data_IF_780552867163
#
_entry.id   IF_780552867163
#
_cell.length_a   1.000
_cell.length_b   1.000
_cell.length_c   1.000
_cell.angle_alpha   90.00
_cell.angle_beta   90.00
_cell.angle_gamma   90.00
#
_symmetry.space_group_name_H-M   'P 1'
#
loop_
_entity.id
_entity.type
_entity.pdbx_description
1 polymer ?
#
# COMPACT_ATOMS: atom_id res chain seq x y z
N UNK A 1 8.95 -14.93 10.48
CA UNK A 1 7.40 -15.27 11.31
C UNK A 1 6.58 -13.98 11.19
N UNK A 2 4.83 -14.32 10.84
CA UNK A 2 4.55 -13.23 10.73
C UNK A 2 3.85 -13.25 12.10
N UNK A 3 4.73 -12.49 12.81
CA UNK A 3 4.41 -12.28 14.66
C UNK A 3 2.34 -11.83 14.59
N UNK A 4 2.01 -11.18 13.88
CA UNK A 4 0.81 -10.62 13.98
C UNK A 4 -0.59 -11.73 12.92
N UNK A 5 -1.06 -12.59 14.01
CA UNK A 5 -2.58 -13.76 13.53
C UNK A 5 -3.33 -12.67 12.81
N UNK A 6 -2.80 -12.16 11.75
CA UNK A 6 -3.30 -10.96 10.74
C UNK A 6 -4.08 -12.33 9.49
N UNK A 7 -5.09 -12.04 8.91
CA UNK A 7 -5.24 -13.19 7.88
C UNK A 7 -5.13 -12.01 6.51
N UNK A 8 -4.63 -12.74 5.36
CA UNK A 8 -3.79 -12.16 4.17
C UNK A 8 -4.99 -11.37 3.74
N UNK A 9 -6.39 -11.91 3.50
CA UNK A 9 -7.66 -11.35 2.79
C UNK A 9 -7.81 -9.54 3.99
N UNK A 10 -7.40 -9.69 4.83
CA UNK A 10 -7.27 -8.43 5.84
C UNK A 10 -6.50 -7.23 4.91
N UNK A 11 -5.28 -7.25 4.69
CA UNK A 11 -4.03 -6.92 3.88
C UNK A 11 -3.93 -6.84 2.98
N UNK A 12 -3.90 -5.24 2.06
CA UNK A 12 -3.65 -4.94 0.60
C UNK A 12 -2.29 -4.06 0.83
N UNK A 13 -1.71 -4.46 -0.64
CA UNK A 13 -0.48 -3.60 -1.11
C UNK A 13 -1.17 -2.55 -1.81
N UNK A 14 -1.09 -1.03 -1.80
CA UNK A 14 -1.27 -0.40 -3.09
C UNK A 14 0.05 0.44 -3.49
N UNK A 15 -0.19 0.22 -4.89
CA UNK A 15 1.22 0.72 -5.31
C UNK A 15 1.01 2.05 -5.35
N UNK A 16 1.35 3.30 -5.43
CA UNK A 16 1.50 4.70 -5.58
C UNK A 16 1.80 4.81 -7.51
N UNK A 17 2.74 4.38 -7.65
CA UNK A 17 3.51 4.39 -8.85
C UNK A 17 2.95 3.26 -9.84
N UNK A 18 1.23 4.08 -10.64
CA UNK A 18 0.94 3.32 -11.35
C UNK A 18 1.65 3.14 -12.92
N UNK A 19 2.76 3.94 -13.11
CA UNK A 19 3.13 3.57 -14.53
C UNK A 19 4.25 3.12 -14.56
N UNK A 20 4.97 2.62 -13.54
CA UNK A 20 5.65 1.71 -13.26
C UNK A 20 5.54 0.62 -11.89
N UNK A 21 4.44 0.01 -11.68
CA UNK A 21 3.79 -0.89 -11.01
C UNK A 21 4.00 -2.33 -11.21
N UNK A 22 4.68 -2.36 -12.16
CA UNK A 22 5.08 -3.91 -12.56
C UNK A 22 6.75 -4.34 -12.26
N UNK A 23 7.40 -3.15 -12.00
CA UNK A 23 8.59 -3.45 -11.25
C UNK A 23 8.49 -3.63 -9.95
N UNK A 24 7.63 -2.98 -9.37
CA UNK A 24 7.01 -2.95 -7.63
C UNK A 24 6.28 -4.83 -7.75
N UNK A 25 5.97 -5.38 -8.37
CA UNK A 25 5.09 -6.34 -8.83
C UNK A 25 5.88 -7.32 -8.93
N UNK A 26 6.77 -7.22 -9.71
CA UNK A 26 8.45 -8.28 -10.01
C UNK A 26 8.83 -8.24 -8.83
N UNK A 27 9.46 -6.76 -8.10
CA UNK A 27 10.17 -7.11 -6.75
C UNK A 27 9.58 -7.58 -5.73
N UNK A 28 8.60 -7.41 -5.71
CA UNK A 28 7.71 -8.26 -4.62
C UNK A 28 7.39 -10.13 -4.65
N UNK A 29 7.37 -10.11 -5.92
CA UNK A 29 7.00 -11.56 -6.54
C UNK A 29 8.41 -12.29 -6.45
N UNK A 30 9.49 -11.59 -6.41
CA UNK A 30 10.68 -12.22 -5.96
C UNK A 30 11.36 -12.54 -4.51
N UNK A 31 10.47 -12.04 -3.59
CA UNK A 31 10.73 -12.63 -2.06
C UNK A 31 9.74 -14.00 -1.84
N UNK A 32 10.18 -14.91 -0.79
CA UNK A 32 9.16 -15.61 -0.81
C UNK A 32 8.29 -15.20 0.05
N UNK A 33 6.64 -15.19 0.45
CA UNK A 33 6.02 -15.55 1.11
C UNK A 33 5.52 -17.34 2.04
N UNK A 34 4.61 -16.77 2.89
CA UNK A 34 4.25 -17.75 3.67
C UNK A 34 3.75 -19.10 2.38
N UNK A 35 3.72 -19.79 2.58
CA UNK A 35 2.79 -21.09 1.37
C UNK A 35 1.40 -20.91 2.06
N UNK A 36 1.14 -20.59 3.02
CA UNK A 36 -0.80 -20.12 3.41
C UNK A 36 -0.77 -19.03 2.55
N UNK A 37 -0.33 -17.70 2.42
CA UNK A 37 -0.63 -16.71 1.34
C UNK A 37 -0.27 -16.90 0.48
N UNK A 38 -1.41 -16.63 -0.98
CA UNK A 38 -1.81 -15.71 -2.52
C UNK A 38 -1.46 -14.44 -2.67
N UNK A 39 -0.64 -14.32 -3.56
CA UNK A 39 -0.21 -12.99 -3.59
C UNK A 39 -0.84 -13.58 -5.34
N UNK A 40 -1.97 -12.12 -5.11
CA UNK A 40 -3.32 -12.02 -6.28
C UNK A 40 -2.94 -10.22 -6.66
N UNK A 41 -3.05 -10.09 -7.98
CA UNK A 41 -2.57 -9.02 -8.55
C UNK A 41 -3.81 -8.12 -9.50
N UNK A 42 -4.27 -7.27 -8.69
CA UNK A 42 -5.60 -6.72 -9.66
C UNK A 42 -6.49 -7.74 -9.97
N UNK A 43 -6.76 -8.70 -8.82
CA UNK A 43 -7.77 -9.56 -9.29
C UNK A 43 -9.28 -9.40 -8.04
N UNK A 44 -9.97 -9.91 -7.13
CA UNK A 44 -11.29 -10.44 -6.44
C UNK A 44 -10.38 -11.17 -5.64
N UNK A 45 -10.36 -10.69 -4.50
CA UNK A 45 -9.80 -11.37 -3.27
C UNK A 45 -10.68 -12.70 -3.02
N UNK A 46 -10.03 -13.80 -2.78
CA UNK A 46 -10.41 -14.78 -2.20
C UNK A 46 -9.76 -15.30 -0.75
N UNK A 47 -10.65 -15.93 -0.01
CA UNK A 47 -9.80 -16.67 1.30
C UNK A 47 -7.78 -16.38 1.20
N UNK A 48 -7.74 -16.14 2.45
CA UNK A 48 -6.00 -15.99 2.32
C UNK A 48 -5.04 -15.53 0.76
N UNK A 49 -5.63 -14.48 0.30
CA UNK A 49 -5.39 -13.32 -0.36
C UNK A 49 -4.69 -12.01 -0.05
N UNK A 50 -3.38 -11.74 -0.72
CA UNK A 50 -2.82 -10.82 -0.17
C UNK A 50 -2.90 -10.04 -1.84
N UNK A 51 -3.92 -9.06 -1.51
CA UNK A 51 -4.21 -8.26 -2.92
C UNK A 51 -2.86 -7.27 -3.27
N UNK A 52 -2.59 -6.95 -4.53
CA UNK A 52 -1.38 -6.12 -4.52
C UNK A 52 -2.33 -4.97 -5.75
N UNK A 53 -2.83 -3.87 -5.80
CA UNK A 53 -3.23 -3.12 -6.96
C UNK A 53 -2.87 -1.85 -6.92
N UNK A 54 -3.19 -1.17 -7.80
CA UNK A 54 -2.42 0.73 -7.76
C UNK A 54 -3.81 1.39 -6.50
N UNK A 55 -3.47 2.39 -6.40
CA UNK A 55 -4.00 3.31 -5.44
C UNK A 55 -5.39 3.56 -6.03
N UNK A 56 -5.38 4.28 -7.33
CA UNK A 56 -6.22 4.44 -8.42
C UNK A 56 -7.25 3.41 -8.56
N UNK A 57 -7.04 1.81 -8.74
CA UNK A 57 -8.02 1.03 -8.94
C UNK A 57 -8.18 0.21 -7.42
N UNK A 58 -8.04 1.26 -6.30
CA UNK A 58 -8.51 0.71 -5.01
C UNK A 58 -9.35 1.89 -4.48
N UNK A 59 -9.77 2.85 -5.74
CA UNK A 59 -10.73 4.09 -5.46
C UNK A 59 -11.57 3.74 -4.62
N UNK A 60 -12.39 3.76 -3.63
CA UNK A 60 -13.94 3.74 -3.12
C UNK A 60 -13.69 2.08 -2.29
N UNK A 61 -12.85 1.32 -1.92
CA UNK A 61 -12.50 0.21 -1.22
C UNK A 61 -11.75 0.67 -0.30
N UNK A 62 -11.82 -0.25 0.60
CA UNK A 62 -11.07 -0.22 2.31
C UNK A 62 -10.55 -1.61 2.05
N UNK A 63 -9.29 -1.63 3.27
CA UNK A 63 -8.57 -2.70 3.50
C UNK A 63 -8.46 -2.48 5.27
N UNK A 64 -8.59 -3.11 6.66
CA UNK A 64 -8.12 -3.49 7.47
C UNK A 64 -6.50 -2.99 7.83
N UNK A 65 -5.85 -3.27 7.18
CA UNK A 65 -4.37 -2.72 6.57
C UNK A 65 -3.96 -2.86 5.36
N UNK A 66 -3.36 -1.51 5.56
CA UNK A 66 -3.22 -1.04 3.78
C UNK A 66 -1.20 -0.73 4.21
N UNK A 67 -0.95 -1.34 3.12
CA UNK A 67 1.00 -0.85 2.69
C UNK A 67 0.64 0.03 1.87
N UNK A 68 0.75 1.12 1.79
CA UNK A 68 1.31 2.17 0.75
C UNK A 68 2.57 2.52 0.36
N UNK A 69 2.92 1.68 -1.02
CA UNK A 69 4.86 2.02 -1.84
C UNK A 69 4.57 2.11 -2.94
N UNK A 70 5.31 2.20 -3.60
CA UNK A 70 5.86 2.77 -4.70
C UNK A 70 5.95 4.27 -4.96
N UNK A 71 7.04 5.04 -4.09
CA UNK A 71 7.37 6.68 -3.82
C UNK A 71 8.78 6.73 -4.01
N UNK A 72 9.30 6.16 -4.15
CA UNK A 72 10.70 6.30 -4.61
C UNK A 72 11.43 7.15 -5.33
N UNK A 73 10.40 7.57 -6.71
CA UNK A 73 11.05 7.75 -8.10
C UNK A 73 9.80 9.28 -8.20
N UNK A 74 9.16 9.27 -7.34
CA UNK A 74 7.82 10.56 -7.34
C UNK A 74 8.03 11.43 -7.21
N UNK A 75 7.61 12.33 -7.40
CA UNK A 75 7.47 13.63 -7.31
C UNK A 75 5.80 13.44 -6.72
N UNK A 76 6.39 14.02 -5.25
CA UNK A 76 5.71 13.92 -3.57
C UNK A 76 4.32 14.92 -4.19
N UNK A 77 4.32 16.47 -4.47
CA UNK A 77 3.21 17.39 -5.38
C UNK A 77 2.78 16.99 -6.37
N UNK A 78 2.81 15.92 -7.45
CA UNK A 78 2.22 15.03 -8.52
C UNK A 78 1.58 13.96 -7.86
N UNK A 79 1.78 13.49 -6.53
CA UNK A 79 1.53 12.19 -6.10
C UNK A 79 0.34 12.51 -4.77
N UNK A 80 0.44 13.52 -4.64
CA UNK A 80 -0.78 14.55 -3.39
C UNK A 80 -1.70 13.47 -2.99
N UNK A 81 -2.47 13.57 -4.52
CA UNK A 81 -4.06 12.83 -4.54
C UNK A 81 -3.73 11.39 -3.97
N UNK A 82 -2.60 10.35 -4.51
CA UNK A 82 -2.36 9.82 -4.25
C UNK A 82 -2.32 9.16 -2.99
N UNK A 83 -1.37 9.73 -2.43
CA UNK A 83 -0.84 9.64 -1.00
C UNK A 83 -2.40 9.70 0.39
N UNK A 84 -2.72 10.75 -0.11
CA UNK A 84 -4.13 10.71 0.49
C UNK A 84 -4.81 9.51 0.25
N UNK A 85 -5.23 9.56 -0.71
CA UNK A 85 -6.42 8.40 -1.03
C UNK A 85 -6.07 6.79 -0.72
N UNK A 86 -4.85 6.92 -0.67
CA UNK A 86 -4.31 5.24 0.07
C UNK A 86 -4.23 5.54 1.82
N UNK A 87 -3.84 6.91 2.38
CA UNK A 87 -4.08 6.78 3.64
C UNK A 87 -5.72 6.68 4.06
N UNK A 88 -6.55 7.22 3.24
CA UNK A 88 -7.96 6.90 3.84
C UNK A 88 -8.31 5.48 3.71
N UNK A 89 -7.85 4.94 3.04
CA UNK A 89 -8.30 2.93 2.88
C UNK A 89 -8.13 2.23 3.56
N UNK A 90 -6.97 2.56 4.86
CA UNK A 90 -6.70 1.87 5.79
C UNK A 90 -7.98 2.18 7.08
N UNK A 91 -8.45 0.94 7.77
CA UNK A 91 -9.81 1.32 8.69
C UNK A 91 -9.00 0.55 10.18
N UNK A 92 -8.10 0.33 9.88
CA UNK A 92 -7.02 -0.12 11.42
C UNK A 92 -5.76 0.53 11.25
N UNK A 93 -4.69 0.30 10.25
CA UNK A 93 -3.26 0.36 10.61
C UNK A 93 -2.89 0.73 8.65
N UNK A 94 -1.70 1.74 9.09
CA UNK A 94 -1.39 2.10 7.38
C UNK A 94 0.59 2.00 7.88
N UNK A 95 0.92 1.03 6.71
CA UNK A 95 2.54 1.22 6.42
C UNK A 95 2.65 2.59 5.17
N UNK A 96 3.92 2.88 5.16
CA UNK A 96 4.07 3.88 4.46
C UNK A 96 5.82 3.19 4.47
N UNK A 97 5.50 2.54 3.10
CA UNK A 97 6.48 1.45 2.58
C UNK A 97 7.71 2.74 1.51
N UNK A 98 9.18 3.20 1.53
CA UNK A 98 9.60 3.77 0.63
C UNK A 98 11.26 4.02 1.34
N UNK A 99 11.86 4.88 0.88
CA UNK A 99 13.05 5.60 0.99
C UNK A 99 12.71 6.14 2.35
N UNK A 100 13.87 6.12 3.09
CA UNK A 100 13.82 7.19 4.80
C UNK A 100 13.43 8.92 4.61
N UNK A 101 14.13 9.33 3.27
CA UNK A 101 13.55 10.63 3.50
C UNK A 101 12.04 10.90 3.21
N UNK A 102 11.59 9.89 2.24
CA UNK A 102 10.51 9.75 1.57
C UNK A 102 9.36 9.84 2.52
N UNK A 103 9.33 9.03 3.21
CA UNK A 103 8.81 8.25 4.26
C UNK A 103 8.52 9.49 5.60
N UNK A 104 9.85 10.03 5.97
CA UNK A 104 10.03 11.30 7.14
C UNK A 104 9.32 11.88 6.37
N UNK A 105 9.21 12.81 4.80
CA UNK A 105 8.50 13.71 4.52
C UNK A 105 7.23 13.77 4.17
N UNK A 106 6.52 12.26 4.07
CA UNK A 106 4.63 11.75 4.04
C UNK A 106 4.22 11.93 5.96
N UNK A 107 5.71 12.00 6.23
CA UNK A 107 5.49 12.11 8.03
C UNK A 107 5.33 13.15 8.42
N UNK A 108 5.98 14.05 7.72
CA UNK A 108 6.02 15.29 8.15
C UNK A 108 4.70 16.01 7.64
N UNK A 109 4.44 15.94 6.73
CA UNK A 109 3.12 17.02 5.84
C UNK A 109 1.84 16.20 6.65
N UNK A 110 1.93 14.99 7.18
CA UNK A 110 0.24 13.97 7.92
C UNK A 110 0.64 14.91 9.17
N UNK A 111 1.51 15.04 10.32
CA UNK A 111 1.99 15.53 11.28
C UNK A 111 1.51 17.61 10.98
N UNK A 112 1.47 17.78 9.90
CA UNK A 112 1.19 19.68 10.13
C UNK A 112 -0.13 19.63 9.06
N UNK A 113 -1.04 18.75 9.24
CA UNK A 113 -2.45 18.89 8.53
C UNK A 113 -2.69 17.87 9.24
N UNK A 114 -3.68 17.95 10.31
CA UNK A 114 -4.52 17.04 11.42
C UNK A 114 -6.06 16.96 11.07
N UNK A 115 -7.00 18.44 10.28
CA UNK A 115 -8.01 17.99 9.77
C UNK A 115 -8.20 18.91 8.55
N UNK A 116 -8.43 18.25 7.77
CA UNK A 116 -8.76 17.87 6.34
C UNK A 116 -8.98 16.48 6.30
N UNK A 117 -9.84 15.58 7.03
CA UNK A 117 -10.74 14.52 7.00
C UNK A 117 -11.95 15.20 7.74
#
# INVERSE_FOLDING_TARGET
>A
MIEEKVDANKIVILIADAIHKNNYIDALKSYSFPKTVRLVVEEEKRTNDLLITTVNKFKGLEAEIVFLWGMNFVNLDEFREQIYVGISRAKSMMFIVGAKDICTKISEELNEDPMSI
#
